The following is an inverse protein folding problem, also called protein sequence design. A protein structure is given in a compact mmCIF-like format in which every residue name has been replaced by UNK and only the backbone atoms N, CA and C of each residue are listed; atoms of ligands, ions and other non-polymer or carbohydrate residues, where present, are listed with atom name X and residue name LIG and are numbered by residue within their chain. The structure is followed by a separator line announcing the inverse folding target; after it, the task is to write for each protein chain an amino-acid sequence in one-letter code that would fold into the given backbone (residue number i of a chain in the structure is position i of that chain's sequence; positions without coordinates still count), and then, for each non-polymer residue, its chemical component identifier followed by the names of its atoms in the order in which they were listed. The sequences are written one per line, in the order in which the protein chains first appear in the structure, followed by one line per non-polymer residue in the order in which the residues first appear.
data_IF_217899983167
#
_entry.id   IF_217899983167
#
_cell.length_a   1.000
_cell.length_b   1.000
_cell.length_c   1.000
_cell.angle_alpha   90.00
_cell.angle_beta   90.00
_cell.angle_gamma   90.00
#
_symmetry.space_group_name_H-M   'P 1'
#
loop_
_entity.id
_entity.type
_entity.pdbx_description
1 polymer ?
#
# COMPACT_ATOMS: atom_id res chain seq x y z
N UNK A 1 23.17 -10.14 -11.65
CA UNK A 1 22.99 -9.02 -11.65
C UNK A 1 21.90 -9.14 -12.35
N UNK A 2 21.13 -10.63 -13.42
CA UNK A 2 19.34 -10.86 -13.91
C UNK A 2 18.30 -10.39 -13.19
N UNK A 3 18.85 -11.00 -12.11
CA UNK A 3 17.60 -11.26 -10.77
C UNK A 3 17.05 -9.80 -10.39
N UNK A 4 18.64 -9.01 -9.79
CA UNK A 4 18.47 -7.94 -9.37
C UNK A 4 17.49 -6.88 -10.58
N UNK A 5 17.73 -6.66 -11.24
CA UNK A 5 16.94 -6.23 -12.57
C UNK A 5 15.35 -6.58 -12.20
N UNK A 6 15.05 -7.79 -12.36
CA UNK A 6 13.76 -8.27 -11.87
C UNK A 6 13.46 -7.86 -10.67
N UNK A 7 14.08 -7.98 -9.67
CA UNK A 7 13.15 -7.71 -8.47
C UNK A 7 13.12 -5.96 -8.52
N UNK A 8 13.73 -5.22 -9.00
CA UNK A 8 13.88 -3.75 -9.52
C UNK A 8 12.52 -3.51 -10.06
N UNK A 9 12.30 -4.55 -11.25
CA UNK A 9 10.87 -4.23 -12.22
C UNK A 9 9.58 -4.52 -10.94
N UNK A 10 9.71 -5.45 -10.23
CA UNK A 10 8.74 -5.87 -9.56
C UNK A 10 8.21 -4.92 -9.17
N UNK A 11 8.90 -4.68 -7.84
CA UNK A 11 9.20 -3.61 -6.63
C UNK A 11 8.41 -2.35 -7.48
N UNK A 12 9.04 -1.91 -8.80
CA UNK A 12 8.51 -0.77 -9.03
C UNK A 12 6.96 -0.58 -9.73
N UNK A 13 6.58 -1.66 -10.24
CA UNK A 13 5.16 -2.53 -10.96
C UNK A 13 4.09 -2.35 -9.50
N UNK A 14 4.96 -2.71 -8.32
CA UNK A 14 4.10 -3.06 -7.28
C UNK A 14 3.45 -1.95 -6.37
N UNK A 15 4.33 -0.81 -6.44
CA UNK A 15 4.50 0.46 -5.93
C UNK A 15 3.58 1.64 -6.92
N UNK A 16 3.80 1.44 -8.58
CA UNK A 16 3.25 1.92 -9.35
C UNK A 16 1.20 1.89 -9.37
N UNK A 17 1.19 0.06 -8.90
CA UNK A 17 -0.33 -0.56 -8.77
C UNK A 17 -1.02 -0.12 -7.55
N UNK A 18 0.04 -0.24 -6.27
CA UNK A 18 -0.72 0.59 -5.20
C UNK A 18 -0.58 2.01 -5.30
N UNK A 19 -0.60 2.84 -6.43
CA UNK A 19 -0.61 4.46 -6.32
C UNK A 19 -1.41 4.40 -7.74
N UNK A 20 -2.39 3.64 -8.50
CA UNK A 20 -3.84 3.35 -9.09
C UNK A 20 -4.27 3.25 -8.43
N UNK A 21 -4.36 2.17 -7.47
CA UNK A 21 -5.30 1.38 -6.41
C UNK A 21 -5.52 2.83 -5.77
N UNK A 22 -5.01 3.78 -5.35
CA UNK A 22 -4.98 4.75 -3.88
C UNK A 22 -5.91 6.13 -4.98
N UNK A 23 -5.56 5.93 -6.13
CA UNK A 23 -5.94 7.02 -6.75
C UNK A 23 -7.22 6.97 -7.08
N UNK A 24 -7.80 5.86 -7.55
CA UNK A 24 -8.82 5.15 -7.94
C UNK A 24 -9.83 5.64 -6.52
N UNK A 25 -9.68 5.01 -5.54
CA UNK A 25 -9.95 4.82 -4.16
C UNK A 25 -10.70 7.15 -4.35
N UNK A 26 -9.35 7.44 -3.84
CA UNK A 26 -9.73 9.09 -3.60
C UNK A 26 -10.87 9.37 -5.04
N UNK A 27 -10.46 9.17 -5.77
CA UNK A 27 -11.23 9.93 -7.38
C UNK A 27 -12.91 9.14 -6.77
N UNK A 28 -12.70 7.75 -6.35
CA UNK A 28 -13.87 7.45 -6.17
C UNK A 28 -15.13 8.24 -5.35
N UNK A 29 -14.34 8.07 -4.16
CA UNK A 29 -14.35 8.36 -2.66
C UNK A 29 -15.02 10.51 -2.69
N UNK A 30 -14.34 10.71 -3.87
CA UNK A 30 -14.79 12.23 -4.09
C UNK A 30 -15.95 12.71 -4.52
N UNK A 31 -16.52 11.48 -5.30
CA UNK A 31 -17.83 11.66 -6.06
C UNK A 31 -18.86 11.72 -5.02
N UNK A 32 -19.04 11.04 -3.95
CA UNK A 32 -20.02 10.45 -2.84
C UNK A 32 -19.81 11.54 -1.76
N UNK A 33 -21.07 12.16 -1.46
CA UNK A 33 -20.93 13.11 -0.47
C UNK A 33 -21.55 12.68 0.85
N UNK A 34 -21.22 13.42 1.59
CA UNK A 34 -20.46 14.46 2.42
C UNK A 34 -18.91 13.82 2.09
N UNK A 35 -17.85 14.65 1.28
CA UNK A 35 -16.57 14.40 1.43
C UNK A 35 -15.48 15.24 2.37
N UNK A 36 -14.53 14.76 3.33
CA UNK A 36 -13.92 15.27 3.85
C UNK A 36 -12.30 14.77 3.44
N UNK A 37 -11.22 15.51 2.35
CA UNK A 37 -9.79 14.78 2.50
C UNK A 37 -9.25 14.58 3.58
N UNK A 38 -9.20 15.39 4.73
CA UNK A 38 -8.53 15.33 5.92
C UNK A 38 -9.07 13.65 6.73
N UNK A 39 -10.28 13.50 6.51
CA UNK A 39 -10.88 12.24 7.34
C UNK A 39 -10.45 11.20 6.43
N UNK A 40 -10.59 11.32 5.09
CA UNK A 40 -9.67 10.26 3.71
C UNK A 40 -8.53 9.91 4.02
N UNK A 41 -7.52 11.17 4.34
CA UNK A 41 -5.73 10.94 4.45
C UNK A 41 -5.58 10.26 5.77
N UNK A 42 -6.38 10.81 6.82
CA UNK A 42 -6.47 10.40 8.27
C UNK A 42 -6.86 8.11 8.43
N UNK A 43 -7.33 8.02 7.62
CA UNK A 43 -7.36 6.29 7.58
C UNK A 43 -5.99 5.77 7.57
N UNK A 44 -6.05 4.84 8.36
CA UNK A 44 -4.55 4.16 8.35
C UNK A 44 -4.23 3.17 7.01
N UNK A 45 -5.47 2.40 6.84
CA UNK A 45 -5.11 1.90 5.53
C UNK A 45 -4.52 2.44 4.55
N UNK A 46 -4.79 3.84 4.10
CA UNK A 46 -4.34 4.61 3.07
C UNK A 46 -2.95 5.47 3.37
N UNK A 47 -2.81 5.63 4.76
CA UNK A 47 -1.62 6.13 5.43
C UNK A 47 -0.48 5.19 4.98
N UNK A 48 -0.44 4.09 5.27
CA UNK A 48 0.09 2.23 4.98
C UNK A 48 0.36 2.21 3.66
N UNK A 49 -0.60 2.02 2.80
CA UNK A 49 -0.16 2.00 1.43
C UNK A 49 0.03 3.24 1.14
N UNK A 50 0.36 4.11 1.32
CA UNK A 50 0.98 5.18 0.76
C UNK A 50 2.65 4.84 1.01
N UNK A 51 2.77 4.72 2.10
CA UNK A 51 4.35 4.23 2.70
C UNK A 51 4.85 3.38 1.88
N UNK A 52 3.92 2.06 1.91
CA UNK A 52 4.45 0.80 1.25
C UNK A 52 4.85 1.30 -0.54
N UNK A 53 3.88 2.03 -0.90
CA UNK A 53 4.13 2.32 -2.57
C UNK A 53 5.42 3.13 -2.45
N UNK A 54 6.08 4.78 -1.54
CA UNK A 54 6.93 4.83 -1.19
C UNK A 54 8.34 4.18 -1.38
N UNK A 55 8.17 2.92 -0.55
CA UNK A 55 9.32 2.03 -0.43
C UNK A 55 9.78 1.18 -1.09
N UNK A 56 8.54 1.01 -1.96
CA UNK A 56 9.04 0.19 -3.13
C UNK A 56 9.36 0.73 -4.16
N UNK A 57 9.30 1.85 -4.46
CA UNK A 57 9.56 2.40 -4.93
C UNK A 57 10.69 2.59 -4.83
N UNK A 58 11.47 3.53 -3.45
CA UNK A 58 12.34 3.65 -3.26
C UNK A 58 13.96 2.06 -3.34
N UNK A 59 12.84 1.43 -3.32
CA UNK A 59 13.60 0.38 -3.29
C UNK A 59 13.94 -0.32 -4.91
N UNK A 60 13.01 -0.18 -5.77
CA UNK A 60 13.39 0.32 -7.15
C UNK A 60 14.24 0.66 -7.68
N UNK A 61 14.54 2.03 -7.38
CA UNK A 61 15.88 2.97 -7.82
C UNK A 61 16.58 2.63 -7.02
N UNK A 62 17.25 2.28 -6.06
CA UNK A 62 18.58 2.25 -5.19
C UNK A 62 18.48 0.66 -4.73
N UNK A 63 17.95 -0.29 -4.91
CA UNK A 63 18.57 -2.02 -4.96
C UNK A 63 19.73 -2.34 -4.23
N UNK A 64 20.70 -1.47 -5.18
CA UNK A 64 22.65 -1.73 -4.44
C UNK A 64 22.99 -0.80 -3.71
N UNK A 65 21.89 0.70 -2.82
CA UNK A 65 22.59 1.43 -1.75
C UNK A 65 21.66 1.30 -0.96
N UNK A 66 20.27 1.19 -0.87
CA UNK A 66 19.53 0.94 0.58
C UNK A 66 19.19 -0.18 1.31
N UNK A 67 19.74 -1.44 0.38
CA UNK A 67 20.20 -2.63 0.81
C UNK A 67 20.65 -3.01 1.77
N UNK A 68 21.42 -2.07 2.01
CA UNK A 68 22.80 -1.83 3.07
C UNK A 68 22.79 -1.25 4.03
N UNK A 69 21.60 0.23 4.02
CA UNK A 69 21.60 1.09 5.49
C UNK A 69 20.68 0.45 5.81
N UNK A 70 21.29 0.74 7.29
CA UNK A 70 20.55 -0.02 8.57
C UNK A 70 18.65 0.81 8.78
N UNK A 71 19.68 2.32 8.71
CA UNK A 71 17.82 3.07 8.84
C UNK A 71 17.14 2.74 7.90
N UNK A 72 17.51 2.43 6.16
CA UNK A 72 16.39 1.83 5.33
C UNK A 72 16.04 0.63 6.05
N UNK A 73 16.65 -0.31 6.74
CA UNK A 73 15.87 -1.42 7.27
C UNK A 73 14.85 -1.21 8.01
N UNK A 74 15.16 -0.37 9.01
CA UNK A 74 14.08 0.37 10.18
C UNK A 74 13.22 0.53 9.60
N UNK A 75 13.03 1.68 8.96
CA UNK A 75 12.00 2.05 8.04
C UNK A 75 10.97 1.04 7.89
N UNK A 76 11.63 0.28 6.36
CA UNK A 76 11.30 -0.73 5.82
C UNK A 76 10.43 -2.00 7.28
N UNK A 77 11.09 -2.04 7.54
CA UNK A 77 10.31 -3.23 8.82
C UNK A 77 9.12 -2.24 9.63
N UNK A 78 9.62 -1.47 9.91
CA UNK A 78 8.20 -0.30 10.75
C UNK A 78 7.00 -0.56 9.42
N UNK A 79 7.18 0.15 8.18
CA UNK A 79 6.10 -0.01 7.33
C UNK A 79 5.81 -1.37 6.60
N UNK A 80 6.57 -2.25 7.33
CA UNK A 80 6.00 -3.69 6.84
C UNK A 80 4.81 -4.34 8.31
N UNK A 81 5.13 -4.00 9.34
CA UNK A 81 4.61 -3.99 10.20
C UNK A 81 3.33 -3.17 10.19
N UNK A 82 3.24 -1.86 9.41
CA UNK A 82 1.75 -1.30 9.45
C UNK A 82 1.28 -2.25 8.30
N UNK A 83 1.79 -2.15 7.54
CA UNK A 83 0.77 -2.59 5.93
C UNK A 83 0.08 -4.24 6.57
N UNK A 84 1.00 -5.17 7.51
CA UNK A 84 0.64 -6.79 7.90
C UNK A 84 -1.13 -6.02 8.93
N UNK A 85 -0.74 -5.11 9.58
CA UNK A 85 -1.70 -4.37 10.62
C UNK A 85 -2.83 -4.57 9.33
N UNK A 86 -3.16 -3.57 8.76
CA UNK A 86 -3.88 -3.12 7.83
C UNK A 86 -4.48 -4.70 6.89
N UNK A 87 -3.68 -5.30 6.64
CA UNK A 87 -4.24 -6.44 5.93
C UNK A 87 -5.00 -7.63 7.31
N UNK A 88 -4.61 -7.69 8.34
CA UNK A 88 -5.06 -8.86 9.44
C UNK A 88 -6.19 -7.87 9.75
N UNK A 89 -6.20 -6.77 10.17
CA UNK A 89 -7.46 -6.01 10.45
C UNK A 89 -8.69 -6.33 9.34
N UNK A 90 -8.57 -6.01 8.27
CA UNK A 90 -9.38 -5.90 7.05
C UNK A 90 -9.74 -7.76 6.84
N UNK A 91 -8.79 -8.91 6.78
CA UNK A 91 -9.09 -10.03 6.90
C UNK A 91 -10.39 -10.32 8.07
N UNK A 92 -10.23 -9.72 9.09
CA UNK A 92 -10.29 -10.48 10.61
C UNK A 92 -11.91 -9.80 10.43
N UNK A 93 -11.76 -8.07 10.60
CA UNK A 93 -13.07 -7.48 11.20
C UNK A 93 -13.77 -6.76 9.80
N UNK A 94 -13.03 -6.51 8.88
CA UNK A 94 -13.67 -5.21 7.95
C UNK A 94 -14.12 -6.08 6.46
N UNK A 95 -13.62 -7.05 6.36
CA UNK A 95 -14.42 -8.15 5.72
C UNK A 95 -15.44 -8.76 5.60
N UNK A 96 -16.16 -8.29 4.48
CA UNK A 96 -17.83 -8.17 3.97
C UNK A 96 -18.27 -7.00 4.42
N UNK A 97 -17.45 -5.79 5.27
CA UNK A 97 -18.40 -4.42 5.55
C UNK A 97 -18.52 -3.33 4.28
N UNK A 98 -18.05 -3.72 3.42
CA UNK A 98 -17.28 -2.73 2.34
C UNK A 98 -18.22 -1.52 2.06
N UNK A 99 -19.23 -2.09 1.87
CA UNK A 99 -20.50 -1.34 1.20
C UNK A 99 -20.83 -0.53 2.80
N UNK A 100 -20.80 -0.54 3.93
CA UNK A 100 -20.84 0.44 4.84
C UNK A 100 -19.35 1.04 5.15
N UNK A 101 -18.55 0.46 5.05
CA UNK A 101 -17.05 1.24 4.78
C UNK A 101 -17.36 2.54 3.93
N UNK A 102 -18.03 2.11 2.59
CA UNK A 102 -17.73 2.96 1.15
C UNK A 102 -16.09 2.33 0.57
N UNK A 103 -15.91 1.47 0.79
CA UNK A 103 -14.99 0.65 0.01
C UNK A 103 -15.23 -0.27 -1.35
N UNK A 104 -15.92 -0.21 -1.69
CA UNK A 104 -16.82 -1.19 -2.58
C UNK A 104 -15.96 -1.64 -3.54
N UNK A 105 -14.98 -0.80 -4.34
CA UNK A 105 -14.58 -1.58 -5.25
C UNK A 105 -13.30 -2.62 -4.83
N UNK A 106 -13.50 -3.41 -5.57
CA UNK A 106 -13.23 -5.12 -5.30
C UNK A 106 -11.80 -5.12 -5.43
N UNK A 107 -11.26 -4.58 -6.46
CA UNK A 107 -9.36 -4.82 -7.10
C UNK A 107 -8.66 -3.76 -6.68
N UNK A 108 -9.41 -2.71 -6.01
CA UNK A 108 -8.83 -1.61 -4.78
C UNK A 108 -8.54 -2.42 -3.27
N UNK A 109 -9.52 -3.26 -2.75
CA UNK A 109 -9.48 -3.95 -1.45
C UNK A 109 -8.44 -5.15 -1.97
N UNK A 110 -8.16 -5.83 -2.89
CA UNK A 110 -7.05 -7.10 -3.58
C UNK A 110 -5.73 -6.31 -3.41
N UNK A 111 -6.01 -5.59 -4.03
CA UNK A 111 -4.25 -4.92 -3.91
C UNK A 111 -4.07 -4.07 -2.80
N UNK A 112 -4.50 -3.43 -1.66
CA UNK A 112 -4.48 -2.47 -0.56
C UNK A 112 -4.28 -2.96 0.57
N UNK A 113 -5.19 -4.53 0.42
CA UNK A 113 -5.58 -5.22 1.79
C UNK A 113 -4.58 -6.38 1.81
N UNK A 114 -4.25 -7.36 0.46
CA UNK A 114 -3.72 -8.40 0.19
C UNK A 114 -2.32 -8.71 -0.19
N UNK A 115 -2.03 -7.55 -1.64
CA UNK A 115 -1.49 -7.90 -2.48
C UNK A 115 -0.03 -6.86 -1.99
N UNK A 116 -0.48 -5.96 -1.22
CA UNK A 116 0.66 -5.24 -0.62
C UNK A 116 1.31 -5.48 0.72
N UNK A 117 0.39 -5.74 1.68
CA UNK A 117 0.82 -6.70 3.06
C UNK A 117 1.66 -7.98 2.69
N UNK A 118 1.55 -8.45 1.94
CA UNK A 118 2.15 -9.74 0.96
C UNK A 118 3.63 -9.11 0.10
N UNK A 119 3.48 -7.97 -0.37
CA UNK A 119 4.49 -8.28 -1.13
C UNK A 119 6.06 -7.15 -0.66
N UNK A 120 5.29 -6.99 0.98
CA UNK A 120 6.35 -6.70 1.88
C UNK A 120 7.22 -7.44 3.06
N UNK A 121 6.58 -8.89 3.04
CA UNK A 121 7.02 -10.06 3.30
C UNK A 121 8.71 -10.45 2.76
#
# INVERSE_FOLDING_TARGET
MKSIKVIARFRFFLSFLACIALITQFVTRVKVQPFNPVNFFSFFTIESNILVAFILLLSSVGIATFGRSEEFGILRGAVTVYILTTGLIYFLLLRGLEESLQTVIPWVNVVLHYIMPIAML
#
